data_IF_430843529907
#
_entry.id   IF_430843529907
#
_cell.length_a   1.000
_cell.length_b   1.000
_cell.length_c   1.000
_cell.angle_alpha   90.00
_cell.angle_beta   90.00
_cell.angle_gamma   90.00
#
_symmetry.space_group_name_H-M   'P 1'
#
loop_
_entity.id
_entity.type
_entity.pdbx_description
1 polymer ?
#
# COMPACT_ATOMS: atom_id res chain seq x y z
N UNK A 1 -4.90 -1.13 12.46
CA UNK A 1 -5.44 0.00 12.55
C UNK A 1 -6.12 -0.12 10.90
N UNK A 2 -7.09 0.64 10.48
CA UNK A 2 -7.33 0.89 9.51
C UNK A 2 -7.18 2.00 8.37
N UNK A 3 -7.32 1.69 7.19
CA UNK A 3 -7.33 2.79 6.06
C UNK A 3 -8.13 2.87 5.32
N UNK A 4 -8.16 4.35 4.69
CA UNK A 4 -9.43 4.35 4.04
C UNK A 4 -9.12 5.17 2.94
N UNK A 5 -9.47 4.99 1.25
CA UNK A 5 -8.94 5.68 0.56
C UNK A 5 -10.34 6.12 -0.63
N UNK A 6 -10.84 7.13 -0.87
CA UNK A 6 -12.13 7.12 -1.88
C UNK A 6 -11.79 7.41 -2.76
N UNK A 7 -12.20 7.16 -3.77
CA UNK A 7 -11.88 7.51 -5.57
C UNK A 7 -12.96 7.55 -6.50
N UNK A 8 -13.41 8.64 -7.12
CA UNK A 8 -14.33 8.19 -7.95
C UNK A 8 -14.04 7.92 -9.25
N UNK A 9 -14.57 6.92 -10.28
CA UNK A 9 -14.58 6.23 -11.44
C UNK A 9 -15.98 7.09 -11.95
N UNK A 10 -16.14 7.30 -13.07
CA UNK A 10 -17.33 7.74 -13.92
C UNK A 10 -17.44 7.16 -15.46
N UNK A 11 -16.24 6.60 -15.94
CA UNK A 11 -16.09 6.13 -17.28
C UNK A 11 -16.17 4.53 -17.16
N UNK A 12 -16.27 3.74 -17.75
CA UNK A 12 -15.93 2.49 -18.32
C UNK A 12 -14.58 2.02 -18.22
N UNK A 13 -14.14 1.11 -17.37
CA UNK A 13 -12.62 1.05 -17.43
C UNK A 13 -12.24 -1.36 -18.12
N UNK A 14 -11.32 -0.94 -19.14
CA UNK A 14 -10.92 -2.18 -19.77
C UNK A 14 -10.13 -3.40 -18.34
N UNK A 15 -9.56 -2.80 -17.73
CA UNK A 15 -8.76 -3.54 -16.79
C UNK A 15 -8.81 -1.97 -15.03
N UNK A 16 -8.48 -3.02 -13.70
CA UNK A 16 -8.70 -2.32 -12.81
C UNK A 16 -7.82 -3.34 -11.72
N UNK A 17 -6.63 -3.12 -11.32
CA UNK A 17 -5.68 -3.94 -10.88
C UNK A 17 -5.14 -3.22 -9.55
N UNK A 18 -5.02 -3.62 -8.28
CA UNK A 18 -4.10 -2.87 -6.88
C UNK A 18 -3.13 -4.39 -6.62
N UNK A 19 -1.70 -3.71 -6.21
CA UNK A 19 -0.73 -4.52 -5.47
C UNK A 19 -0.90 -4.12 -4.37
N UNK A 20 -0.45 -4.58 -3.11
CA UNK A 20 -0.99 -4.17 -1.48
C UNK A 20 0.33 -5.30 -1.06
N UNK A 21 1.19 -4.39 -0.36
CA UNK A 21 2.15 -5.18 0.67
C UNK A 21 1.41 -4.59 2.35
N UNK A 22 1.29 -5.21 3.06
CA UNK A 22 1.14 -4.74 4.55
C UNK A 22 2.41 -4.84 5.40
N UNK A 23 2.70 -4.71 6.60
CA UNK A 23 3.62 -4.90 7.58
C UNK A 23 4.00 -6.15 8.06
N UNK A 24 2.62 -6.82 8.55
CA UNK A 24 2.59 -7.91 9.35
C UNK A 24 1.36 -9.03 8.36
N UNK A 25 0.30 -8.60 8.38
CA UNK A 25 -0.84 -8.83 7.60
C UNK A 25 -1.62 -7.23 7.46
N UNK A 26 -2.00 -7.47 5.84
CA UNK A 26 -3.09 -6.50 5.86
C UNK A 26 -4.13 -6.99 4.84
N UNK A 27 -5.85 -6.76 5.63
CA UNK A 27 -7.33 -7.29 4.46
C UNK A 27 -7.01 -5.99 3.46
N UNK A 28 -7.55 -6.40 2.24
CA UNK A 28 -7.71 -5.10 1.25
C UNK A 28 -9.39 -5.53 1.63
N UNK A 29 -10.35 -4.50 1.25
CA UNK A 29 -11.69 -4.46 0.82
C UNK A 29 -12.03 -3.56 -0.23
N UNK A 30 -12.70 -3.74 -0.74
CA UNK A 30 -13.35 -2.19 -1.94
C UNK A 30 -15.16 -2.74 -2.01
N UNK A 31 -15.62 -1.24 -1.21
CA UNK A 31 -16.85 -0.85 -1.32
C UNK A 31 -17.63 -2.32 -0.26
N UNK A 32 -17.19 -2.75 0.63
CA UNK A 32 -17.43 -2.99 1.96
C UNK A 32 -17.52 -4.71 1.49
N UNK A 33 -16.24 -4.95 0.12
CA UNK A 33 -16.55 -6.20 0.11
C UNK A 33 -14.93 -6.85 0.22
N UNK A 34 -14.86 -7.91 1.04
CA UNK A 34 -13.72 -8.77 1.06
C UNK A 34 -12.72 -8.86 -0.32
N UNK A 35 -11.65 -8.60 -0.48
CA UNK A 35 -11.03 -9.17 -1.94
C UNK A 35 -10.02 -9.90 -1.56
N UNK A 36 -9.34 -9.78 -0.39
CA UNK A 36 -8.75 -10.80 0.32
C UNK A 36 -7.76 -10.87 1.13
N UNK A 37 -5.89 -10.52 1.53
CA UNK A 37 -5.43 -10.42 2.44
C UNK A 37 -4.05 -11.18 2.23
N UNK A 38 -2.72 -9.82 2.65
CA UNK A 38 -1.58 -10.51 2.61
C UNK A 38 -0.84 -10.66 3.84
N UNK A 39 0.29 -11.63 4.03
CA UNK A 39 1.16 -11.73 5.38
C UNK A 39 2.29 -11.61 4.84
N UNK A 40 2.99 -10.55 5.20
CA UNK A 40 4.21 -10.13 5.06
C UNK A 40 5.02 -10.07 6.41
N UNK A 41 4.77 -11.46 7.49
CA UNK A 41 5.37 -11.67 8.64
C UNK A 41 6.50 -12.10 7.82
N UNK A 42 8.27 -11.94 8.06
CA UNK A 42 9.37 -12.26 8.03
C UNK A 42 9.12 -13.52 8.77
N UNK A 43 9.29 -15.06 8.10
CA UNK A 43 9.49 -16.38 8.44
C UNK A 43 10.51 -16.66 7.59
N UNK A 44 11.25 -17.75 7.63
CA UNK A 44 11.91 -17.79 6.60
C UNK A 44 11.23 -19.18 5.82
N UNK A 45 9.71 -18.98 5.95
CA UNK A 45 8.81 -20.28 5.67
C UNK A 45 7.89 -19.44 3.47
N UNK A 46 9.14 -20.17 2.74
CA UNK A 46 8.31 -19.78 1.62
C UNK A 46 6.88 -19.24 1.21
N UNK A 47 5.70 -19.73 1.98
CA UNK A 47 4.49 -19.51 1.77
C UNK A 47 4.61 -18.37 2.13
N UNK A 48 5.32 -17.54 3.29
CA UNK A 48 4.91 -15.92 3.41
C UNK A 48 5.58 -15.11 2.72
N UNK A 49 6.75 -15.79 2.08
CA UNK A 49 7.56 -14.79 1.10
C UNK A 49 6.43 -14.71 -0.20
N UNK A 50 5.86 -16.14 -0.62
CA UNK A 50 4.81 -15.99 -1.89
C UNK A 50 3.33 -14.69 -1.62
N UNK A 51 3.48 -14.69 -0.32
CA UNK A 51 1.91 -13.91 0.38
C UNK A 51 2.52 -12.82 0.91
N UNK A 52 3.22 -12.22 0.40
CA UNK A 52 3.91 -10.97 0.79
C UNK A 52 3.38 -9.67 -0.07
N UNK A 53 3.31 -10.07 -0.86
CA UNK A 53 2.81 -9.05 -2.10
C UNK A 53 1.43 -9.50 -3.28
N UNK A 54 0.33 -9.51 -3.38
CA UNK A 54 -0.92 -9.87 -3.85
C UNK A 54 -1.23 -9.09 -4.77
N UNK A 55 -1.40 -9.37 -6.25
CA UNK A 55 -2.28 -8.25 -7.20
C UNK A 55 -3.98 -8.60 -6.82
N UNK A 56 -4.60 -8.19 -6.12
CA UNK A 56 -6.31 -7.63 -6.57
C UNK A 56 -6.68 -7.63 -7.88
N UNK A 57 -7.37 -8.27 -8.54
CA UNK A 57 -8.30 -7.63 -9.45
C UNK A 57 -9.66 -6.87 -9.41
N UNK A 58 -10.02 -5.46 -9.09
CA UNK A 58 -11.15 -5.10 -8.68
C UNK A 58 -12.30 -4.54 -9.63
N UNK A 59 -11.73 -5.60 -10.68
CA UNK A 59 -12.69 -5.41 -11.98
C UNK A 59 -14.52 -5.80 -11.29
N UNK A 60 -14.84 -6.42 -10.89
CA UNK A 60 -16.36 -6.97 -10.40
C UNK A 60 -16.62 -6.12 -9.21
N UNK A 61 -15.91 -4.94 -8.52
CA UNK A 61 -16.14 -4.58 -7.47
C UNK A 61 -15.94 -3.13 -7.37
N UNK A 62 -15.72 -2.55 -8.47
CA UNK A 62 -15.32 -1.35 -8.56
C UNK A 62 -17.27 -0.85 -9.37
N UNK A 63 -17.53 0.26 -8.79
CA UNK A 63 -19.05 0.72 -9.49
C UNK A 63 -19.10 2.30 -9.79
N UNK A 64 -19.79 2.68 -10.86
CA UNK A 64 -19.68 4.28 -11.69
C UNK A 64 -19.82 4.52 -10.23
N UNK A 65 -19.48 5.91 -10.18
CA UNK A 65 -19.18 7.24 -8.80
C UNK A 65 -18.16 6.77 -8.01
N UNK A 66 -18.63 6.83 -6.92
CA UNK A 66 -18.24 6.88 -5.48
C UNK A 66 -17.63 5.30 -4.83
N UNK A 67 -15.83 5.36 -4.86
CA UNK A 67 -15.74 3.89 -4.59
C UNK A 67 -14.64 4.18 -3.48
N UNK A 68 -14.64 2.86 -2.47
CA UNK A 68 -13.47 2.96 -1.25
C UNK A 68 -13.56 1.60 -1.09
N UNK A 69 -11.95 1.97 -0.77
CA UNK A 69 -10.80 1.34 -0.31
C UNK A 69 -11.11 1.15 1.08
N UNK A 70 -10.95 0.01 1.63
CA UNK A 70 -10.80 -0.04 3.29
C UNK A 70 -9.24 -0.83 3.30
N UNK A 71 -8.37 -0.81 4.16
CA UNK A 71 -7.70 -1.77 4.05
C UNK A 71 -7.37 -1.92 5.83
N UNK A 72 -7.67 -2.84 6.34
CA UNK A 72 -7.65 -3.52 7.39
C UNK A 72 -6.30 -4.01 8.15
N UNK A 73 -5.14 -3.79 8.92
CA UNK A 73 -3.76 -3.79 9.07
C UNK A 73 -4.07 -4.24 10.75
N UNK A 74 -3.11 -5.61 10.31
CA UNK A 74 -2.95 -6.10 11.85
C UNK A 74 -1.45 -6.56 12.38
N UNK A 75 -0.82 -6.25 13.77
CA UNK A 75 0.32 -5.88 13.53
C UNK A 75 0.73 -6.87 15.37
N UNK A 76 1.47 -7.98 14.77
CA UNK A 76 1.64 -9.68 16.49
C UNK A 76 2.35 -9.19 16.96
N UNK A 77 3.34 -8.12 16.02
CA UNK A 77 4.99 -7.82 17.13
C UNK A 77 4.88 -6.25 17.45
N UNK A 78 3.77 -5.99 17.87
CA UNK A 78 3.64 -4.07 18.04
C UNK A 78 4.14 -3.23 16.87
N UNK A 79 4.05 -1.75 17.56
CA UNK A 79 4.14 -0.51 16.75
C UNK A 79 3.68 -0.23 15.67
N UNK A 80 4.09 0.39 14.72
CA UNK A 80 3.22 1.22 13.65
C UNK A 80 2.48 0.68 12.44
N UNK A 81 0.94 0.43 12.77
CA UNK A 81 0.43 -0.32 11.58
C UNK A 81 1.00 0.78 9.96
N UNK A 82 1.66 -0.09 9.05
CA UNK A 82 1.73 0.88 7.70
C UNK A 82 1.05 -0.37 6.62
N UNK A 83 1.05 0.24 5.33
CA UNK A 83 1.04 -0.28 4.31
C UNK A 83 1.30 0.35 3.16
N UNK A 84 1.90 -0.39 1.72
CA UNK A 84 2.26 0.53 0.56
C UNK A 84 1.22 -0.16 -0.35
N UNK A 85 0.59 0.58 -1.20
CA UNK A 85 -0.13 0.41 -2.24
C UNK A 85 0.04 0.99 -3.66
N UNK A 86 -0.03 0.08 -4.25
CA UNK A 86 0.01 0.88 -5.82
C UNK A 86 -1.03 -0.34 -7.07
N UNK A 87 -1.99 0.55 -7.76
CA UNK A 87 -3.07 -0.06 -8.22
C UNK A 87 -3.21 1.51 -9.76
N UNK A 88 -3.55 0.68 -10.40
CA UNK A 88 -4.15 0.99 -11.60
C UNK A 88 -4.92 0.69 -12.14
N UNK A 89 -6.29 1.92 -12.55
CA UNK A 89 -7.23 1.31 -13.67
C UNK A 89 -7.93 2.09 -15.18
N UNK A 90 -7.36 0.99 -15.80
CA UNK A 90 -7.15 1.45 -17.11
C UNK A 90 -8.78 1.74 -17.89
N UNK A 91 -9.05 2.90 -18.28
CA UNK A 91 -10.23 3.48 -19.17
C UNK A 91 -10.33 2.70 -20.11
N UNK A 92 -11.28 3.06 -20.67
CA UNK A 92 -12.26 2.47 -22.25
C UNK A 92 -11.17 3.80 -23.00
N UNK A 93 -10.89 4.90 -22.23
CA UNK A 93 -9.97 6.22 -23.17
C UNK A 93 -8.67 6.03 -23.34
N UNK A 94 -8.11 4.95 -22.76
CA UNK A 94 -6.79 4.96 -22.83
C UNK A 94 -6.16 5.71 -21.84
N UNK A 95 -6.97 6.43 -20.74
CA UNK A 95 -6.33 7.22 -19.83
C UNK A 95 -6.36 6.16 -18.38
N UNK A 96 -5.18 6.69 -17.41
CA UNK A 96 -4.86 5.38 -16.58
C UNK A 96 -4.95 6.09 -15.23
N UNK A 97 -5.87 5.63 -14.41
CA UNK A 97 -6.35 6.77 -13.07
C UNK A 97 -5.76 5.36 -11.91
N UNK A 98 -4.87 6.22 -11.46
CA UNK A 98 -3.76 5.23 -10.42
C UNK A 98 -3.84 5.49 -9.32
N UNK A 99 -3.77 4.47 -8.47
CA UNK A 99 -4.41 4.73 -6.54
C UNK A 99 -2.91 3.70 -5.96
N UNK A 100 -2.56 5.19 -5.21
CA UNK A 100 -1.00 4.56 -4.65
C UNK A 100 -1.48 5.51 -3.19
N UNK A 101 -0.30 4.80 -1.91
CA UNK A 101 -0.22 5.46 -0.59
C UNK A 101 0.42 6.79 -0.67
N UNK A 102 -0.41 7.78 -0.11
CA UNK A 102 -0.24 9.09 -0.36
C UNK A 102 -0.88 9.66 1.16
N UNK A 103 -0.55 10.95 1.15
CA UNK A 103 -1.19 11.95 2.03
C UNK A 103 -2.85 12.28 2.32
N UNK A 104 -3.81 11.59 1.22
CA UNK A 104 -4.93 11.82 0.84
C UNK A 104 -5.65 10.89 1.47
N UNK A 105 -4.78 9.24 2.14
CA UNK A 105 -5.63 8.71 2.80
C UNK A 105 -5.66 8.85 4.21
N UNK A 106 -7.20 8.52 4.58
CA UNK A 106 -7.53 8.29 6.15
C UNK A 106 -6.64 7.48 6.90
N UNK A 107 -6.67 7.46 8.31
CA UNK A 107 -6.34 6.53 9.15
C UNK A 107 -7.35 6.08 10.34
N UNK A 108 -7.41 5.21 10.86
CA UNK A 108 -7.85 4.98 12.27
C UNK A 108 -7.44 3.73 13.22
N UNK A 109 -7.25 3.63 14.44
CA UNK A 109 -6.89 2.68 15.02
C UNK A 109 -8.26 1.70 15.42
N UNK A 110 -9.37 2.00 15.77
CA UNK A 110 -10.42 1.54 16.37
C UNK A 110 -11.38 1.56 14.32
N UNK A 111 -12.11 0.72 14.24
CA UNK A 111 -13.25 0.50 13.38
C UNK A 111 -13.91 1.58 13.33
N UNK A 112 -14.35 2.01 14.43
CA UNK A 112 -15.67 2.89 14.47
C UNK A 112 -14.63 4.85 15.11
N UNK A 113 -13.35 4.58 14.85
CA UNK A 113 -13.16 5.48 15.53
C UNK A 113 -12.82 6.67 14.72
N UNK A 114 -12.95 8.01 14.80
CA UNK A 114 -12.28 9.44 14.18
C UNK A 114 -11.38 9.02 13.14
N UNK A 115 -11.98 9.31 11.54
CA UNK A 115 -11.08 9.28 10.63
C UNK A 115 -10.36 10.31 10.86
N UNK A 116 -8.59 10.19 10.84
CA UNK A 116 -7.72 11.26 10.85
C UNK A 116 -6.65 11.14 9.55
N UNK A 117 -6.19 12.29 8.56
CA UNK A 117 -5.02 12.36 7.91
C UNK A 117 -3.49 11.45 8.21
N UNK A 118 -3.64 10.25 7.38
CA UNK A 118 -2.35 9.59 7.53
C UNK A 118 -0.99 10.31 7.70
N UNK A 119 0.29 9.95 8.38
CA UNK A 119 1.38 10.17 8.26
C UNK A 119 1.80 9.60 6.84
N UNK A 120 2.80 9.90 6.62
CA UNK A 120 3.24 9.09 4.68
C UNK A 120 4.65 9.28 5.01
N UNK A 121 5.51 8.51 5.24
CA UNK A 121 6.96 8.77 4.58
C UNK A 121 7.63 9.28 3.25
N UNK A 122 6.38 9.18 2.48
CA UNK A 122 6.98 9.16 0.95
C UNK A 122 7.01 8.29 -0.05
N UNK A 123 7.76 8.33 -0.94
CA UNK A 123 7.49 7.60 -2.11
C UNK A 123 9.13 6.64 -1.13
N UNK A 124 8.93 4.99 -1.36
CA UNK A 124 10.42 4.59 -0.79
C UNK A 124 11.30 5.05 -2.07
N UNK A 125 12.72 4.76 -1.83
CA UNK A 125 13.77 4.89 -2.37
C UNK A 125 13.50 3.75 -3.83
N UNK A 126 14.12 4.07 -4.95
CA UNK A 126 14.00 3.15 -6.01
C UNK A 126 15.16 1.22 -5.33
N UNK A 127 15.93 1.73 -4.47
CA UNK A 127 16.40 0.74 -4.04
C UNK A 127 16.10 -0.20 -3.28
N UNK A 128 15.26 0.41 -2.41
CA UNK A 128 14.50 -0.36 -1.57
C UNK A 128 13.37 -0.98 -2.30
N UNK A 129 12.61 -0.99 -3.51
CA UNK A 129 12.07 -1.60 -4.02
C UNK A 129 10.87 -1.10 -3.67
N UNK A 130 10.36 -0.12 -3.82
CA UNK A 130 9.01 0.40 -3.64
C UNK A 130 8.22 -0.42 -4.88
N UNK A 131 7.01 -0.57 -4.55
CA UNK A 131 5.87 -1.43 -5.08
C UNK A 131 5.20 -0.32 -6.62
N UNK A 132 5.96 0.13 -7.28
CA UNK A 132 5.84 1.22 -7.74
C UNK A 132 5.75 0.65 -10.01
N UNK A 133 6.39 -0.66 -9.74
CA UNK A 133 6.51 -1.01 -10.99
C UNK A 133 5.77 -2.56 -11.22
N UNK A 134 5.06 -3.10 -10.71
CA UNK A 134 4.23 -4.08 -11.49
C UNK A 134 3.98 -4.29 -12.53
N UNK A 135 3.58 -5.16 -12.69
CA UNK A 135 2.97 -5.63 -14.90
C UNK A 135 1.73 -6.48 -14.33
N UNK A 136 0.64 -5.59 -14.25
CA UNK A 136 -0.38 -6.30 -14.20
C UNK A 136 -1.00 -7.06 -15.09
N UNK A 137 -0.48 -7.07 -16.30
CA UNK A 137 -1.42 -7.80 -17.39
C UNK A 137 -0.41 -9.11 -17.46
N UNK A 138 0.94 -9.51 -16.66
CA UNK A 138 1.33 -10.40 -17.00
C UNK A 138 1.04 -11.19 -15.03
N UNK A 139 0.18 -10.37 -14.33
CA UNK A 139 0.21 -10.58 -13.09
C UNK A 139 1.37 -11.07 -12.15
N UNK A 140 2.59 -10.20 -12.65
CA UNK A 140 3.76 -10.02 -11.85
C UNK A 140 3.77 -8.86 -11.02
N UNK A 141 3.91 -9.18 -9.80
CA UNK A 141 4.19 -7.95 -8.30
C UNK A 141 5.29 -7.24 -8.93
N UNK A 142 5.33 -6.19 -8.27
CA UNK A 142 6.93 -5.25 -8.21
C UNK A 142 7.92 -6.69 -7.43
N UNK A 143 9.36 -6.42 -7.96
CA UNK A 143 10.03 -6.82 -7.33
C UNK A 143 10.21 -6.50 -6.07
N UNK A 144 10.24 -7.07 -4.74
CA UNK A 144 10.57 -6.89 -3.47
C UNK A 144 11.82 -6.48 -3.31
N UNK A 145 12.58 -5.55 -2.37
CA UNK A 145 14.12 -5.53 -2.49
C UNK A 145 13.65 -6.55 -0.18
N UNK A 146 13.64 -6.98 -0.12
CA UNK A 146 13.66 -7.86 1.32
C UNK A 146 14.03 -6.17 2.24
N UNK A 147 14.82 -5.05 2.23
CA UNK A 147 14.30 -3.89 2.73
C UNK A 147 13.43 -3.41 3.02
N UNK A 148 12.27 -3.44 2.71
CA UNK A 148 11.23 -2.52 2.95
C UNK A 148 10.39 -3.63 3.83
N UNK A 149 10.38 -4.55 4.01
CA UNK A 149 9.97 -5.21 5.43
C UNK A 149 10.81 -4.91 6.37
N UNK A 150 12.17 -5.05 6.17
CA UNK A 150 13.11 -4.81 7.18
C UNK A 150 13.46 -3.18 8.27
N UNK A 151 13.23 -2.09 6.79
CA UNK A 151 12.92 -0.64 7.09
C UNK A 151 11.83 -0.70 8.15
N UNK A 152 10.53 -1.25 7.37
CA UNK A 152 9.33 -0.99 8.19
C UNK A 152 9.74 -1.59 9.66
N UNK A 153 10.22 -2.99 9.55
CA UNK A 153 10.50 -3.18 11.03
C UNK A 153 11.11 -2.59 12.01
N UNK A 154 12.52 -1.75 11.38
CA UNK A 154 12.80 -0.84 12.28
C UNK A 154 12.38 0.40 12.38
N UNK A 155 11.29 0.96 11.46
CA UNK A 155 10.68 2.29 11.88
C UNK A 155 9.82 2.22 13.14
N UNK A 156 8.85 0.65 13.38
CA UNK A 156 8.31 0.34 13.91
C UNK A 156 8.76 0.24 15.43
N UNK A 157 10.25 0.47 15.71
CA UNK A 157 10.95 -0.01 17.10
C UNK A 157 11.40 1.71 17.11
N UNK A 158 11.59 2.70 16.23
CA UNK A 158 12.11 3.84 16.57
C UNK A 158 11.17 4.63 17.44
N UNK A 159 11.82 5.52 18.30
CA UNK A 159 11.07 5.95 19.25
C UNK A 159 9.81 7.29 18.33
N UNK A 160 8.64 7.99 18.31
CA UNK A 160 7.74 8.58 17.93
C UNK A 160 8.53 9.57 17.73
N UNK A 161 9.34 10.33 18.86
CA UNK A 161 9.87 11.51 18.52
C UNK A 161 11.47 11.60 17.79
N UNK A 162 11.42 10.59 17.17
CA UNK A 162 12.71 10.29 16.33
C UNK A 162 12.22 10.17 14.87
N UNK A 163 10.60 10.42 14.84
CA UNK A 163 9.70 10.16 13.39
C UNK A 163 10.78 11.36 12.17
N UNK A 164 10.84 12.81 12.25
CA UNK A 164 11.41 14.09 11.87
C UNK A 164 12.64 13.57 11.37
N UNK A 165 13.69 13.06 11.82
CA UNK A 165 14.94 12.18 11.54
C UNK A 165 14.67 11.14 10.37
N UNK A 166 13.57 10.30 10.39
CA UNK A 166 13.25 9.39 9.42
C UNK A 166 12.83 10.10 8.43
N UNK A 167 12.00 10.97 8.52
CA UNK A 167 11.33 11.78 7.04
C UNK A 167 12.77 12.17 6.48
N UNK A 168 13.65 12.64 7.24
CA UNK A 168 14.17 14.19 6.73
C UNK A 168 15.85 12.88 5.79
N UNK A 169 15.84 11.43 6.15
CA UNK A 169 16.86 10.70 5.59
C UNK A 169 16.09 10.74 4.34
N UNK A 170 14.80 9.97 4.49
CA UNK A 170 13.61 9.54 3.41
C UNK A 170 14.23 10.37 2.28
N UNK A 171 13.63 11.53 2.68
CA UNK A 171 13.54 13.21 1.65
C UNK A 171 15.28 13.04 1.17
N UNK A 172 16.04 12.83 1.89
CA UNK A 172 17.65 12.32 1.36
C UNK A 172 17.81 11.85 0.27
N UNK A 173 17.72 10.68 0.47
CA UNK A 173 17.24 9.45 -0.95
C UNK A 173 16.66 9.54 -1.58
N UNK A 174 15.35 10.24 -1.52
CA UNK A 174 14.60 10.84 -2.40
C UNK A 174 15.17 11.79 -3.45
N UNK A 175 15.86 12.97 -2.77
CA UNK A 175 16.71 13.75 -3.83
C UNK A 175 17.91 13.59 -4.08
N UNK A 176 18.87 12.47 -3.80
CA UNK A 176 20.02 11.25 -4.48
C UNK A 176 19.24 10.69 -5.64
N UNK A 177 18.11 9.85 -5.54
CA UNK A 177 17.20 8.97 -6.30
C UNK A 177 17.12 10.24 -7.96
N UNK A 178 16.83 11.12 -7.32
CA UNK A 178 16.38 12.52 -9.09
C UNK A 178 17.44 12.82 -9.16
N UNK A 179 19.06 12.83 -8.97
CA UNK A 179 20.15 12.91 -9.64
C UNK A 179 20.80 12.06 -10.20
N UNK A 180 20.09 10.53 -10.03
CA UNK A 180 20.75 9.23 -10.82
C UNK A 180 19.53 9.41 -11.77
#
# INVERSE_FOLDING_TARGET
>A
VFFKKTFKIQEEFKSAYVQVIGWNFAKLSLNNKLLGHVITRQSLNYVVLKNNIQIFDLKDYIRNGENVILIETMQYAGGIGSVNIYGEIKLKSDRTFKIFTDKSWLGTRESNGQWRKVKSFGSPPKVTGGLCYPNFEHNRHSLQSDMMTSFNALIGRIPKKMYWFLILIMKLFNRYDILE
#
